data_IF_414746087303
#
_entry.id   IF_414746087303
#
_cell.length_a   1.000
_cell.length_b   1.000
_cell.length_c   1.000
_cell.angle_alpha   90.00
_cell.angle_beta   90.00
_cell.angle_gamma   90.00
#
_symmetry.space_group_name_H-M   'P 1'
#
loop_
_entity.id
_entity.type
_entity.pdbx_description
1 polymer ?
#
# COMPACT_ATOMS: atom_id res chain seq x y z
N UNK A 1 -26.69 -3.14 -2.71
CA UNK A 1 -26.13 -4.00 -3.89
C UNK A 1 -27.28 -4.38 -4.47
N UNK A 2 -27.57 -4.15 -5.70
CA UNK A 2 -28.53 -4.64 -6.31
C UNK A 2 -28.10 -5.77 -7.16
N UNK A 3 -28.51 -7.03 -7.55
CA UNK A 3 -28.20 -8.23 -8.36
C UNK A 3 -28.28 -7.82 -9.60
N UNK A 4 -26.46 -7.81 -9.87
CA UNK A 4 -26.09 -7.55 -10.96
C UNK A 4 -24.86 -6.43 -10.73
N UNK A 5 -24.96 -5.89 -9.52
CA UNK A 5 -23.54 -4.78 -9.18
C UNK A 5 -22.34 -5.07 -9.55
N UNK A 6 -21.16 -4.44 -10.19
CA UNK A 6 -19.79 -5.10 -9.66
C UNK A 6 -19.72 -3.99 -8.34
N UNK A 7 -18.40 -5.55 -7.79
CA UNK A 7 -18.00 -4.82 -6.24
C UNK A 7 -17.54 -3.25 -6.19
N UNK A 8 -17.32 -2.55 -5.08
CA UNK A 8 -16.81 -1.68 -5.06
C UNK A 8 -15.40 -2.14 -5.23
N UNK A 9 -14.37 -0.96 -5.78
CA UNK A 9 -13.45 -0.97 -5.56
C UNK A 9 -12.99 -0.06 -4.85
N UNK A 10 -12.42 -0.47 -3.81
CA UNK A 10 -12.00 0.42 -2.46
C UNK A 10 -10.64 1.32 -3.18
N UNK A 11 -10.90 2.55 -2.33
CA UNK A 11 -9.88 3.45 -2.70
C UNK A 11 -9.18 4.23 -4.54
N UNK A 12 -10.55 3.47 -5.35
CA UNK A 12 -10.40 3.49 -6.43
C UNK A 12 -9.89 5.28 -7.08
N UNK A 13 -10.12 5.98 -6.02
CA UNK A 13 -10.28 7.71 -6.33
C UNK A 13 -8.72 7.69 -5.08
N UNK A 14 -8.30 7.00 -4.73
CA UNK A 14 -7.47 7.58 -3.51
C UNK A 14 -6.22 8.11 -4.21
N UNK A 15 -5.59 9.59 -3.89
CA UNK A 15 -4.39 10.13 -4.70
C UNK A 15 -3.95 10.41 -3.09
N UNK A 16 -2.39 10.41 -3.41
CA UNK A 16 -1.67 11.37 -2.03
C UNK A 16 -1.92 12.90 -1.91
N UNK A 17 -2.38 13.19 -0.73
CA UNK A 17 -2.77 14.73 -0.69
C UNK A 17 -1.50 15.38 -0.85
N UNK A 18 -0.66 15.38 -0.42
CA UNK A 18 0.29 16.06 -0.25
C UNK A 18 1.87 15.20 -0.46
N UNK A 19 3.14 16.02 -0.92
CA UNK A 19 4.46 15.41 -0.95
C UNK A 19 4.49 14.65 0.52
N UNK A 20 5.46 13.95 0.26
CA UNK A 20 5.79 13.56 2.24
C UNK A 20 7.34 14.41 2.34
N UNK A 21 7.72 14.19 3.35
CA UNK A 21 9.32 15.06 3.41
C UNK A 21 10.34 13.87 3.49
N UNK A 22 11.27 13.94 2.54
CA UNK A 22 12.18 12.79 2.60
C UNK A 22 13.26 13.26 3.37
N UNK A 23 13.74 11.76 4.47
CA UNK A 23 14.91 11.57 5.21
C UNK A 23 15.87 10.98 4.29
N UNK A 24 15.84 10.87 3.01
CA UNK A 24 17.33 10.57 2.09
C UNK A 24 16.40 10.69 0.59
N UNK A 25 17.32 10.88 0.27
CA UNK A 25 16.96 11.27 -1.28
C UNK A 25 16.68 9.84 -2.15
N UNK A 26 16.01 9.74 -3.40
CA UNK A 26 15.21 8.32 -3.54
C UNK A 26 16.24 8.38 -5.39
N UNK A 27 16.97 7.71 -5.35
CA UNK A 27 17.41 7.61 -6.75
C UNK A 27 16.72 7.50 -7.56
N UNK A 28 17.01 7.60 -8.56
CA UNK A 28 16.04 7.55 -9.95
C UNK A 28 16.39 6.01 -10.72
N UNK A 29 17.41 5.47 -10.44
CA UNK A 29 17.66 4.20 -10.78
C UNK A 29 17.09 3.01 -9.96
N UNK A 30 17.24 3.07 -8.62
CA UNK A 30 16.55 2.59 -7.77
C UNK A 30 14.80 2.69 -7.69
N UNK A 31 14.42 3.62 -7.78
CA UNK A 31 12.35 3.65 -8.15
C UNK A 31 12.13 3.01 -9.47
N UNK A 32 13.25 2.95 -10.54
CA UNK A 32 12.95 2.27 -11.45
C UNK A 32 13.08 0.94 -11.27
N UNK A 33 14.32 0.39 -10.78
CA UNK A 33 13.91 -0.97 -10.30
C UNK A 33 13.13 -1.92 -9.24
N UNK A 34 12.65 -1.09 -8.37
CA UNK A 34 11.64 -1.62 -7.10
C UNK A 34 10.39 -1.39 -8.20
N UNK A 35 9.89 -0.16 -9.02
CA UNK A 35 8.74 -0.03 -9.75
C UNK A 35 8.38 -1.41 -10.82
N UNK A 36 9.64 -1.59 -11.43
CA UNK A 36 9.49 -2.70 -12.31
C UNK A 36 9.24 -4.52 -11.66
N UNK A 37 10.24 -4.65 -10.50
CA UNK A 37 10.04 -5.57 -9.59
C UNK A 37 8.59 -5.79 -9.57
N UNK A 38 7.91 -4.50 -8.59
CA UNK A 38 6.47 -4.82 -8.36
C UNK A 38 5.76 -5.59 -9.51
N UNK A 39 5.97 -4.66 -10.88
CA UNK A 39 5.24 -4.85 -12.32
C UNK A 39 5.38 -6.26 -12.51
N UNK A 40 6.74 -6.82 -12.43
CA UNK A 40 7.01 -8.33 -12.74
C UNK A 40 6.50 -9.11 -11.82
N UNK A 41 6.42 -8.94 -10.67
CA UNK A 41 5.63 -9.68 -9.68
C UNK A 41 4.43 -10.03 -9.28
N UNK A 42 3.74 -8.71 -10.23
CA UNK A 42 2.02 -8.88 -9.78
C UNK A 42 1.29 -8.79 -10.78
N UNK A 43 1.65 -8.09 -12.21
CA UNK A 43 1.54 -7.05 -13.17
C UNK A 43 2.29 -7.59 -14.47
N UNK A 44 3.21 -8.64 -15.06
CA UNK A 44 4.00 -8.80 -15.66
C UNK A 44 3.12 -8.51 -16.73
N UNK A 45 2.07 -9.12 -17.44
CA UNK A 45 1.47 -8.58 -18.65
C UNK A 45 1.74 -7.08 -19.11
N UNK A 46 2.16 -6.01 -18.14
CA UNK A 46 2.05 -4.81 -18.26
C UNK A 46 3.28 -4.33 -18.47
N UNK A 47 4.26 -5.07 -17.87
CA UNK A 47 5.92 -4.91 -18.08
C UNK A 47 6.29 -3.66 -18.89
N UNK A 48 6.36 -4.20 -20.28
CA UNK A 48 6.72 -3.49 -21.28
C UNK A 48 5.87 -2.00 -21.55
N UNK A 49 4.45 -1.88 -21.05
CA UNK A 49 4.09 -0.91 -21.07
C UNK A 49 4.69 0.26 -20.01
N UNK A 50 4.56 -0.20 -18.98
CA UNK A 50 5.18 0.49 -18.07
C UNK A 50 6.34 0.71 -18.26
N UNK A 51 7.54 -0.34 -18.66
CA UNK A 51 8.78 0.51 -18.95
C UNK A 51 9.51 1.48 -19.87
N UNK A 52 8.51 1.11 -21.20
CA UNK A 52 8.06 2.35 -22.41
C UNK A 52 7.58 3.34 -21.17
N UNK A 53 6.74 3.76 -20.97
CA UNK A 53 6.13 4.81 -20.34
C UNK A 53 6.95 5.64 -19.37
N UNK A 54 7.43 4.74 -18.53
CA UNK A 54 8.85 5.25 -17.94
C UNK A 54 9.87 6.11 -18.59
N UNK A 55 10.59 5.20 -18.99
CA UNK A 55 11.88 5.33 -20.07
C UNK A 55 11.49 6.97 -20.69
N UNK A 56 10.05 6.82 -21.49
CA UNK A 56 9.97 8.08 -21.95
C UNK A 56 9.42 9.50 -21.50
N UNK A 57 9.26 9.24 -19.87
CA UNK A 57 9.25 10.52 -18.63
C UNK A 57 10.25 10.65 -18.40
N UNK A 58 10.87 9.94 -18.11
CA UNK A 58 12.59 10.17 -16.68
C UNK A 58 13.16 11.21 -17.35
N UNK A 59 13.17 11.22 -18.86
CA UNK A 59 14.71 11.68 -19.28
C UNK A 59 14.72 13.53 -18.66
N UNK A 60 13.57 13.84 -18.40
CA UNK A 60 13.66 15.39 -17.39
C UNK A 60 13.81 15.19 -15.99
N UNK A 61 13.72 14.30 -15.64
CA UNK A 61 14.28 14.45 -14.23
C UNK A 61 14.91 13.77 -13.46
N UNK A 62 15.63 14.83 -12.47
CA UNK A 62 17.04 14.33 -11.89
C UNK A 62 17.30 13.41 -11.80
N UNK A 63 18.54 12.93 -11.22
CA UNK A 63 19.08 11.54 -10.96
C UNK A 63 18.66 11.28 -9.71
N UNK A 64 18.03 11.97 -8.67
CA UNK A 64 17.45 11.88 -7.14
C UNK A 64 16.56 12.66 -7.17
N UNK A 65 15.03 12.13 -7.00
CA UNK A 65 14.19 12.33 -6.11
C UNK A 65 13.86 12.98 -4.99
N UNK A 66 13.94 14.56 -4.63
CA UNK A 66 12.48 14.83 -2.85
C UNK A 66 11.32 14.74 -3.63
N UNK A 67 10.94 14.57 -1.96
CA UNK A 67 9.21 14.57 -1.70
C UNK A 67 8.78 15.02 -2.97
N UNK A 68 8.23 16.26 -2.92
CA UNK A 68 7.76 17.18 -4.19
C UNK A 68 7.75 16.55 -5.41
N UNK A 69 9.58 16.54 -5.39
CA UNK A 69 9.64 15.79 -7.19
C UNK A 69 9.04 14.78 -7.74
N UNK A 70 9.23 13.29 -6.82
CA UNK A 70 8.86 12.17 -6.62
C UNK A 70 7.17 12.38 -6.51
N UNK A 71 6.22 13.00 -5.90
CA UNK A 71 4.94 13.42 -5.91
C UNK A 71 4.70 13.79 -7.77
N UNK A 72 5.26 14.74 -7.77
CA UNK A 72 4.80 15.58 -9.51
C UNK A 72 5.17 14.50 -10.29
N UNK A 73 6.58 13.92 -10.36
CA UNK A 73 6.78 12.91 -11.43
C UNK A 73 5.43 11.36 -11.39
N UNK A 74 5.11 10.97 -10.21
CA UNK A 74 4.21 10.19 -9.72
C UNK A 74 2.92 10.67 -10.62
N UNK A 75 2.51 11.72 -10.24
CA UNK A 75 1.12 11.45 -10.97
C UNK A 75 1.31 12.20 -12.52
N UNK A 76 2.21 12.42 -13.25
CA UNK A 76 2.24 12.11 -14.61
C UNK A 76 2.57 11.30 -14.91
N UNK A 77 3.63 9.80 -13.96
CA UNK A 77 3.41 8.88 -14.85
C UNK A 77 2.34 7.74 -14.64
N UNK A 78 1.64 8.17 -13.81
CA UNK A 78 0.45 7.36 -13.52
C UNK A 78 -0.53 7.55 -14.69
N UNK A 79 -0.74 9.01 -14.91
CA UNK A 79 -1.43 9.53 -15.77
C UNK A 79 -0.98 9.09 -17.24
N UNK A 80 0.29 9.17 -17.79
CA UNK A 80 0.52 8.82 -18.78
C UNK A 80 0.15 7.17 -19.15
N UNK A 81 0.62 6.29 -17.36
CA UNK A 81 0.41 4.69 -17.83
C UNK A 81 -1.17 4.46 -18.06
N UNK A 82 -2.27 5.73 -17.68
CA UNK A 82 -3.54 5.58 -17.69
C UNK A 82 -4.08 5.70 -19.25
N UNK A 83 -3.75 6.62 -19.85
CA UNK A 83 -3.60 6.35 -21.09
C UNK A 83 -3.14 5.58 -22.28
N UNK A 84 -1.67 5.22 -21.90
CA UNK A 84 -1.53 4.29 -22.11
C UNK A 84 -1.90 3.07 -22.32
N UNK A 85 -2.42 2.47 -21.74
CA UNK A 85 -3.83 1.32 -21.07
C UNK A 85 -4.42 1.85 -22.06
N UNK A 86 -5.31 2.77 -22.07
CA UNK A 86 -6.53 2.90 -22.81
C UNK A 86 -6.45 3.04 -24.50
N UNK A 87 -5.29 3.55 -24.65
CA UNK A 87 -4.90 3.47 -25.81
C UNK A 87 -4.38 1.80 -26.76
N UNK A 88 -3.70 1.21 -25.94
CA UNK A 88 -3.41 0.14 -26.65
C UNK A 88 -4.40 -0.94 -26.19
N UNK A 89 -5.60 -1.05 -25.33
CA UNK A 89 -6.94 -1.77 -25.55
C UNK A 89 -7.89 -1.52 -26.58
N UNK A 90 -8.20 0.25 -27.25
CA UNK A 90 -8.57 0.35 -28.13
C UNK A 90 -8.16 0.20 -29.50
N UNK A 91 -6.55 -0.39 -29.25
CA UNK A 91 -6.27 0.00 -30.91
C UNK A 91 -6.35 -1.50 -30.92
N UNK A 92 -6.37 -2.70 -30.01
CA UNK A 92 -5.96 -3.33 -30.29
C UNK A 92 -7.07 -4.78 -30.48
N UNK A 93 -8.27 -4.03 -29.38
CA UNK A 93 -9.49 -4.79 -29.97
C UNK A 93 -10.63 -3.72 -30.28
N UNK A 94 -10.62 -2.84 -30.51
CA UNK A 94 -11.43 -1.59 -31.75
C UNK A 94 -13.43 -2.33 -31.14
N UNK A 95 -13.81 -2.80 -31.99
CA UNK A 95 -15.29 -2.91 -31.66
C UNK A 95 -15.37 -3.96 -30.66
N UNK A 96 -14.32 -4.59 -30.68
CA UNK A 96 -14.82 -6.07 -29.48
C UNK A 96 -14.89 -5.71 -28.30
N UNK A 97 -14.54 -4.41 -28.07
CA UNK A 97 -14.64 -3.94 -26.38
C UNK A 97 -16.17 -3.98 -26.34
N UNK A 98 -17.47 -4.31 -27.19
CA UNK A 98 -19.22 -3.78 -27.30
C UNK A 98 -18.98 -5.47 -26.73
N UNK A 99 -18.75 -6.36 -27.32
CA UNK A 99 -18.68 -7.96 -26.93
C UNK A 99 -19.00 -8.43 -25.72
N UNK A 100 -20.25 -8.95 -25.26
CA UNK A 100 -20.64 -9.74 -24.15
C UNK A 100 -19.95 -10.49 -23.80
N UNK A 101 -18.93 -11.06 -22.62
CA UNK A 101 -18.27 -11.64 -22.04
C UNK A 101 -18.89 -12.86 -20.77
N UNK A 102 -19.90 -11.61 -20.09
CA UNK A 102 -20.10 -11.92 -19.25
C UNK A 102 -21.46 -11.47 -19.31
N UNK A 103 -22.89 -12.50 -18.86
CA UNK A 103 -24.39 -11.94 -19.07
C UNK A 103 -24.52 -10.20 -18.05
N UNK A 104 -24.66 -9.35 -19.18
CA UNK A 104 -24.58 -8.10 -18.61
C UNK A 104 -23.57 -7.20 -18.95
N UNK A 105 -22.31 -7.79 -19.07
CA UNK A 105 -21.08 -7.12 -19.25
C UNK A 105 -20.48 -7.42 -20.47
N UNK A 106 -19.52 -6.28 -20.85
CA UNK A 106 -19.07 -6.14 -22.20
C UNK A 106 -17.58 -6.01 -21.60
N UNK A 107 -16.63 -6.59 -22.93
CA UNK A 107 -15.37 -6.91 -22.27
C UNK A 107 -14.70 -5.06 -22.41
N UNK A 108 -15.43 -4.34 -22.39
CA UNK A 108 -14.45 -3.14 -21.87
C UNK A 108 -14.79 -2.52 -20.77
N UNK A 109 -15.92 -3.27 -20.24
CA UNK A 109 -16.45 -2.74 -18.69
C UNK A 109 -15.10 -3.63 -18.13
N UNK A 110 -14.88 -4.97 -18.40
CA UNK A 110 -14.19 -5.96 -17.90
C UNK A 110 -12.91 -5.53 -17.55
N UNK A 111 -11.99 -4.86 -19.00
CA UNK A 111 -10.82 -4.68 -19.04
C UNK A 111 -10.50 -2.92 -18.25
N UNK A 112 -11.48 -2.15 -18.41
CA UNK A 112 -11.54 -1.08 -17.72
C UNK A 112 -11.30 -1.12 -15.91
N UNK A 113 -12.10 -2.11 -15.66
CA UNK A 113 -12.28 -2.52 -14.08
C UNK A 113 -10.82 -3.39 -13.37
N UNK A 114 -10.25 -3.81 -14.41
CA UNK A 114 -8.71 -4.77 -14.08
C UNK A 114 -8.06 -3.47 -14.67
N UNK A 115 -7.84 -2.66 -15.06
CA UNK A 115 -6.96 -1.02 -15.46
C UNK A 115 -7.10 -0.54 -13.50
N UNK A 116 -8.39 -0.49 -13.62
CA UNK A 116 -8.45 0.46 -12.51
C UNK A 116 -8.24 0.12 -10.61
N UNK A 117 -7.89 -1.16 -11.17
CA UNK A 117 -6.88 -1.69 -9.83
C UNK A 117 -5.59 -1.72 -10.37
N UNK A 118 -5.54 -1.59 -11.27
CA UNK A 118 -3.76 -1.76 -11.39
C UNK A 118 -3.12 -0.71 -11.21
N UNK A 119 -3.70 0.49 -11.37
CA UNK A 119 -3.44 2.03 -11.39
C UNK A 119 -3.70 2.35 -10.08
N UNK A 120 -4.36 1.78 -8.92
CA UNK A 120 -4.56 1.60 -7.87
C UNK A 120 -3.52 1.15 -7.49
N UNK A 121 -2.90 -0.46 -7.50
CA UNK A 121 -1.74 -0.58 -7.04
C UNK A 121 -0.23 0.19 -7.46
N UNK A 122 -0.55 0.67 -8.31
CA UNK A 122 0.86 1.37 -9.41
C UNK A 122 0.81 2.82 -8.41
N UNK A 123 -0.47 3.29 -7.87
CA UNK A 123 -0.36 4.69 -7.07
C UNK A 123 0.35 4.34 -5.50
N UNK A 124 -0.22 2.63 -5.19
CA UNK A 124 0.34 2.56 -3.68
C UNK A 124 1.64 2.48 -3.77
N UNK A 125 2.41 1.50 -4.96
CA UNK A 125 3.57 1.47 -4.88
C UNK A 125 4.46 2.36 -4.94
N UNK A 126 4.27 3.41 -5.81
CA UNK A 126 4.97 5.20 -6.10
C UNK A 126 5.01 5.41 -4.55
N UNK A 127 3.79 5.57 -4.13
CA UNK A 127 3.42 6.19 -2.55
C UNK A 127 4.28 5.33 -1.57
N UNK A 128 4.40 3.86 -1.99
CA UNK A 128 5.45 3.44 -0.81
C UNK A 128 7.09 3.37 -0.53
N UNK A 129 7.06 3.97 -2.24
CA UNK A 129 8.96 4.45 -2.51
C UNK A 129 9.03 5.91 -1.54
N UNK A 130 7.59 6.38 -1.71
CA UNK A 130 7.91 7.88 -0.91
C UNK A 130 7.94 7.65 0.74
N UNK A 131 6.73 6.72 1.11
CA UNK A 131 7.38 6.26 2.72
C UNK A 131 8.70 5.80 3.39
N UNK A 132 9.24 5.03 2.42
CA UNK A 132 10.66 4.57 2.43
C UNK A 132 11.97 5.34 2.53
N UNK A 133 11.50 6.20 1.87
CA UNK A 133 12.37 7.53 2.06
C UNK A 133 12.33 8.45 2.95
N UNK A 134 10.65 8.53 3.32
CA UNK A 134 10.25 9.84 4.12
C UNK A 134 10.87 8.78 5.86
N UNK A 135 10.90 8.05 5.86
CA UNK A 135 10.92 7.30 7.46
C UNK A 135 12.75 7.58 7.88
N UNK A 136 12.57 7.90 8.55
CA UNK A 136 14.08 9.21 9.87
C UNK A 136 14.47 7.57 10.73
N UNK A 137 15.36 7.31 11.24
CA UNK A 137 15.90 6.72 12.56
C UNK A 137 15.50 6.34 13.28
N UNK A 138 14.42 7.98 13.84
CA UNK A 138 13.92 7.89 15.32
C UNK A 138 12.46 6.89 14.61
N UNK A 139 11.94 7.42 13.61
CA UNK A 139 10.87 6.07 13.36
C UNK A 139 11.29 4.60 13.48
N UNK A 140 12.56 3.94 13.22
CA UNK A 140 13.00 2.81 13.28
C UNK A 140 12.73 2.67 14.69
N UNK A 141 13.48 3.40 15.54
CA UNK A 141 13.90 3.08 16.81
C UNK A 141 12.44 3.03 17.90
N UNK A 142 11.72 3.89 17.40
CA UNK A 142 10.59 3.57 17.91
C UNK A 142 9.38 1.98 17.48
N UNK A 143 10.01 2.20 16.61
CA UNK A 143 8.91 0.65 15.84
C UNK A 143 9.92 -0.71 16.36
N UNK A 144 11.30 -0.40 16.60
CA UNK A 144 12.20 -1.54 17.36
C UNK A 144 11.11 -1.78 18.76
N UNK A 145 11.30 -0.48 19.38
CA UNK A 145 11.16 -0.57 20.87
C UNK A 145 9.22 -0.85 21.01
N UNK A 146 8.58 -0.53 19.81
CA UNK A 146 7.16 -1.13 20.25
C UNK A 146 7.11 -2.58 19.93
N UNK A 147 7.73 -2.94 18.66
CA UNK A 147 7.83 -4.56 18.06
C UNK A 147 8.66 -5.28 19.68
N UNK A 148 9.11 -4.56 20.46
CA UNK A 148 10.06 -5.38 21.09
C UNK A 148 8.93 -5.74 22.73
N UNK A 149 8.21 -4.36 22.90
CA UNK A 149 7.17 -4.81 24.09
C UNK A 149 6.28 -5.23 24.07
N UNK A 150 5.79 -5.43 22.65
CA UNK A 150 4.84 -6.61 22.37
C UNK A 150 4.77 -7.56 22.27
N UNK A 151 6.32 -7.87 21.60
CA UNK A 151 7.13 -9.62 22.19
C UNK A 151 7.13 -9.73 23.71
N UNK A 152 7.46 -9.00 24.32
CA UNK A 152 7.23 -8.91 25.88
C UNK A 152 6.05 -9.38 26.33
N UNK A 153 5.14 -8.66 25.92
CA UNK A 153 3.66 -9.22 26.40
C UNK A 153 3.19 -10.45 26.27
N UNK A 154 3.33 -10.67 24.31
CA UNK A 154 2.62 -11.54 24.02
C UNK A 154 3.55 -12.85 24.95
N UNK A 155 4.53 -12.41 25.29
CA UNK A 155 4.90 -13.75 25.79
C UNK A 155 4.68 -14.04 27.22
N UNK A 156 4.51 -12.64 27.94
CA UNK A 156 3.60 -13.11 29.42
C UNK A 156 2.05 -13.57 29.40
N UNK A 157 1.59 -13.13 27.85
CA UNK A 157 0.35 -13.36 27.93
C UNK A 157 0.16 -15.05 27.42
N UNK A 158 1.29 -15.47 26.69
CA UNK A 158 1.60 -16.79 25.97
C UNK A 158 1.62 -17.32 27.52
N UNK A 159 2.41 -17.11 28.32
CA UNK A 159 3.03 -17.59 30.15
C UNK A 159 1.09 -18.16 30.66
N UNK A 160 1.02 -16.64 30.69
CA UNK A 160 -0.42 -17.13 31.68
C UNK A 160 -1.53 -17.67 30.72
N UNK A 161 -1.13 -17.70 29.58
CA UNK A 161 -2.59 -18.84 28.99
C UNK A 161 -2.22 -20.13 29.05
N UNK A 162 -1.19 -20.43 28.87
CA UNK A 162 -0.55 -21.68 28.53
C UNK A 162 -0.21 -22.35 30.10
N UNK A 163 0.82 -22.32 31.09
CA UNK A 163 0.77 -22.15 32.50
C UNK A 163 -0.21 -22.21 33.44
N UNK A 164 -0.87 -20.73 33.05
CA UNK A 164 -2.05 -20.49 33.92
C UNK A 164 -1.96 -19.79 35.61
N UNK A 165 -2.00 -18.76 35.89
CA UNK A 165 -1.48 -18.14 36.52
C UNK A 165 -2.55 -18.36 38.40
N UNK A 166 -2.26 -18.68 39.61
CA UNK A 166 -2.92 -19.02 40.32
C UNK A 166 -3.90 -17.29 40.91
N UNK A 167 -5.25 -17.71 41.46
CA UNK A 167 -6.04 -17.26 41.78
C UNK A 167 -6.30 -17.52 42.90
N UNK A 168 -7.03 -15.95 43.93
CA UNK A 168 -7.02 -16.21 45.51
C UNK A 168 -7.73 -17.35 46.08
N UNK A 169 -8.45 -17.37 45.30
CA UNK A 169 -10.07 -18.80 45.34
C UNK A 169 -8.94 -20.15 44.81
N UNK A 170 -7.74 -20.65 44.49
CA UNK A 170 -7.42 -21.98 44.21
C UNK A 170 -7.46 -22.16 42.71
N UNK A 171 -8.36 -21.11 41.92
CA UNK A 171 -8.58 -22.14 40.04
C UNK A 171 -7.56 -21.54 39.89
N UNK A 172 -7.33 -21.74 38.39
CA UNK A 172 -5.93 -20.93 37.75
C UNK A 172 -7.06 -20.23 36.32
N UNK A 173 -6.06 -19.07 36.10
CA UNK A 173 -6.36 -17.86 35.23
C UNK A 173 -5.21 -18.12 33.66
N UNK A 174 -6.33 -18.78 33.26
CA UNK A 174 -5.69 -19.50 31.70
C UNK A 174 -6.67 -19.80 30.43
N UNK A 175 -6.38 -20.02 29.25
CA UNK A 175 -7.09 -20.07 27.91
C UNK A 175 -6.81 -20.14 26.77
N UNK A 176 -7.47 -21.08 26.05
CA UNK A 176 -6.73 -21.14 24.69
C UNK A 176 -6.91 -19.81 23.25
N UNK A 177 -5.33 -19.81 23.46
CA UNK A 177 -4.53 -19.13 22.18
C UNK A 177 -4.98 -17.43 21.87
N UNK A 178 -3.82 -17.37 22.31
CA UNK A 178 -3.18 -15.10 21.94
C UNK A 178 -2.63 -16.16 20.57
N UNK A 179 -3.40 -15.22 19.36
CA UNK A 179 -2.92 -14.94 18.18
C UNK A 179 -1.97 -13.68 17.94
N UNK A 180 -1.01 -14.28 17.50
CA UNK A 180 0.27 -13.36 17.73
C UNK A 180 0.39 -12.46 16.07
N UNK A 181 -0.53 -12.78 15.19
CA UNK A 181 -0.49 -12.46 14.08
C UNK A 181 -1.23 -10.34 13.40
N UNK A 182 -0.43 -10.11 13.68
CA UNK A 182 -1.16 -8.74 13.14
C UNK A 182 -0.15 -7.08 14.29
N UNK A 183 0.85 -7.66 14.73
CA UNK A 183 1.55 -7.03 15.77
C UNK A 183 2.27 -5.52 15.26
N UNK A 184 3.02 -5.63 14.36
CA UNK A 184 4.08 -4.96 13.19
C UNK A 184 3.02 -3.84 12.67
N UNK A 185 2.59 -4.57 11.56
CA UNK A 185 1.66 -3.53 10.55
C UNK A 185 1.10 -2.44 11.57
N UNK A 186 0.17 -3.10 12.83
CA UNK A 186 -0.97 -2.16 13.27
C UNK A 186 -0.16 -1.16 14.15
N UNK A 187 1.49 -1.58 14.55
CA UNK A 187 1.97 -0.64 15.13
C UNK A 187 2.92 0.51 14.56
N UNK A 188 2.99 -0.12 13.45
CA UNK A 188 3.34 1.15 11.87
C UNK A 188 2.68 1.72 11.89
N UNK A 189 1.23 1.56 11.46
CA UNK A 189 -0.04 2.67 11.39
C UNK A 189 -0.26 3.39 12.75
N UNK A 190 -0.01 2.74 14.22
CA UNK A 190 -0.05 3.80 15.19
C UNK A 190 0.97 5.14 15.28
N UNK A 191 2.12 4.86 14.49
CA UNK A 191 2.71 5.79 14.82
C UNK A 191 2.69 6.86 13.53
N UNK A 192 1.98 6.48 12.55
CA UNK A 192 1.91 7.56 11.66
C UNK A 192 0.54 8.47 11.98
N UNK A 193 0.00 8.39 13.38
CA UNK A 193 -1.18 9.23 14.02
C UNK A 193 -0.39 9.85 14.70
N UNK A 194 -1.08 11.04 14.75
CA UNK A 194 -0.61 12.34 15.96
C UNK A 194 -1.33 11.75 17.51
N UNK A 195 0.15 11.41 17.79
CA UNK A 195 -0.13 10.70 19.59
C UNK A 195 -0.80 12.11 20.63
N UNK A 196 -1.28 12.35 21.48
CA UNK A 196 -0.75 13.05 22.42
C UNK A 196 -1.00 12.29 23.94
N UNK A 197 0.96 11.92 23.91
CA UNK A 197 1.22 10.76 25.45
C UNK A 197 0.74 11.61 26.53
N UNK A 198 0.72 12.74 26.39
CA UNK A 198 0.20 13.38 27.85
C UNK A 198 -1.34 13.78 28.04
N UNK A 199 -2.28 13.40 27.01
CA UNK A 199 -3.61 13.73 27.05
C UNK A 199 -4.28 12.76 28.54
N UNK A 200 -4.77 13.91 29.30
CA UNK A 200 -5.73 13.41 30.40
C UNK A 200 -6.30 11.88 30.30
N UNK A 201 -6.60 10.89 31.17
CA UNK A 201 -6.88 9.72 31.21
C UNK A 201 -8.53 9.73 30.56
N UNK A 202 -9.14 10.92 30.62
CA UNK A 202 -10.86 11.23 30.19
C UNK A 202 -10.92 11.81 28.71
N UNK A 203 -9.38 12.17 27.95
CA UNK A 203 -9.33 12.55 26.11
C UNK A 203 -10.55 11.65 25.78
N UNK A 204 -11.14 12.39 24.71
CA UNK A 204 -11.71 11.26 24.01
C UNK A 204 -11.45 11.85 22.62
N UNK A 205 -11.34 10.84 21.33
CA UNK A 205 -11.08 11.41 20.10
C UNK A 205 -11.25 12.67 19.58
#
# INVERSE_FOLDING_TARGET
MSQGDLPEIFGLNWRPKAPLEFYQPLPKGAARSEVLTFVAQRHDAHLFLVANVWDHIIGAEPETFEGPSWNAFSDRFIGALDRGLKKQMESTLGDELDREVIPRRSLGLMLERRRAHFLVDMRLMMRRLAHYMAVTVGHRMEWQRLMTRTRCLDTSLKEIFTEGVETPDGSRFGGKGFRSTWQEGVVAVATALNRQPEAPRDARP
#
